data_IF_247632382605
#
_entry.id   IF_247632382605
#
_cell.length_a   1.000
_cell.length_b   1.000
_cell.length_c   1.000
_cell.angle_alpha   90.00
_cell.angle_beta   90.00
_cell.angle_gamma   90.00
#
_symmetry.space_group_name_H-M   'P 1'
#
loop_
_entity.id
_entity.type
_entity.pdbx_description
1 polymer ?
#
# COMPACT_ATOMS: atom_id res chain seq x y z
N UNK A 1 10.99 -10.99 -11.77
CA UNK A 1 11.65 -10.64 -10.42
C UNK A 1 12.80 -9.61 -10.05
N UNK A 2 12.31 -8.74 -9.14
CA UNK A 2 13.68 -7.76 -9.01
C UNK A 2 13.97 -7.71 -7.38
N UNK A 3 15.36 -8.61 -7.12
CA UNK A 3 15.32 -8.56 -5.60
C UNK A 3 15.96 -7.26 -5.06
N UNK A 4 16.14 -6.78 -3.65
CA UNK A 4 15.88 -5.88 -3.39
C UNK A 4 15.76 -4.65 -3.60
N UNK A 5 14.32 -4.68 -4.06
CA UNK A 5 13.41 -3.40 -4.11
C UNK A 5 13.29 -2.81 -2.32
N UNK A 6 13.79 -1.69 -1.98
CA UNK A 6 13.71 -1.05 -0.52
C UNK A 6 12.29 -0.43 -0.44
N UNK A 7 11.90 0.53 -1.46
CA UNK A 7 10.61 1.21 -1.70
C UNK A 7 9.95 1.15 -3.02
N UNK A 8 8.64 0.94 -2.33
CA UNK A 8 7.66 1.38 -3.50
C UNK A 8 6.99 2.45 -3.46
N UNK A 9 6.57 3.23 -4.66
CA UNK A 9 5.37 3.75 -4.20
C UNK A 9 4.52 4.03 -5.76
N UNK A 10 3.15 3.91 -5.09
CA UNK A 10 2.37 4.22 -5.96
C UNK A 10 1.81 5.74 -5.78
N UNK A 11 2.25 6.11 -7.35
CA UNK A 11 1.94 7.80 -7.73
C UNK A 11 0.53 7.87 -7.66
N UNK A 12 -0.03 6.61 -8.70
CA UNK A 12 -1.73 6.35 -8.02
C UNK A 12 -1.94 5.48 -7.88
N UNK A 13 -3.11 5.89 -7.10
CA UNK A 13 -3.86 4.26 -6.46
C UNK A 13 -4.30 3.61 -7.47
N UNK A 14 -4.06 2.20 -6.98
CA UNK A 14 -4.83 1.03 -7.81
C UNK A 14 -6.21 1.21 -8.06
N UNK A 15 -6.54 0.33 -9.01
CA UNK A 15 -7.93 0.35 -8.96
C UNK A 15 -8.77 -0.37 -8.24
N UNK A 16 -7.86 -1.81 -7.10
CA UNK A 16 -8.77 -2.20 -6.09
C UNK A 16 -7.67 -2.65 -4.86
N UNK A 17 -8.20 -3.13 -3.84
CA UNK A 17 -7.00 -3.58 -2.82
C UNK A 17 -6.16 -4.68 -2.84
N UNK A 18 -6.64 -5.38 -4.06
CA UNK A 18 -5.87 -6.81 -4.47
C UNK A 18 -4.42 -6.14 -5.08
N UNK A 19 -4.78 -5.18 -5.97
CA UNK A 19 -3.72 -4.84 -6.71
C UNK A 19 -2.77 -3.63 -5.56
N UNK A 20 -3.07 -3.27 -4.86
CA UNK A 20 -2.68 -2.29 -3.98
C UNK A 20 -1.66 -3.44 -2.97
N UNK A 21 -2.16 -4.79 -2.40
CA UNK A 21 -1.24 -5.96 -2.02
C UNK A 21 0.17 -6.21 -2.76
N UNK A 22 -0.39 -6.57 -4.29
CA UNK A 22 0.71 -7.22 -5.07
C UNK A 22 1.88 -6.02 -5.32
N UNK A 23 1.44 -4.67 -5.52
CA UNK A 23 2.42 -4.03 -5.60
C UNK A 23 3.22 -3.74 -4.52
N UNK A 24 2.74 -3.79 -3.53
CA UNK A 24 3.80 -3.49 -2.28
C UNK A 24 4.15 -4.45 -1.87
N UNK A 25 3.60 -5.91 -2.08
CA UNK A 25 4.51 -6.97 -2.04
C UNK A 25 5.84 -7.21 -3.19
N UNK A 26 6.39 -5.90 -3.99
CA UNK A 26 7.17 -6.16 -4.53
C UNK A 26 8.82 -5.90 -3.39
N UNK A 27 8.05 -5.10 -2.10
CA UNK A 27 9.46 -4.64 -0.99
C UNK A 27 8.72 -5.73 0.13
N UNK A 28 9.58 -5.71 0.96
CA UNK A 28 9.13 -6.26 2.47
C UNK A 28 9.64 -7.81 2.11
N UNK A 29 10.58 -8.06 1.29
CA UNK A 29 10.42 -9.95 1.23
C UNK A 29 11.93 -10.35 2.21
N UNK A 30 11.95 -11.44 2.05
CA UNK A 30 13.17 -12.42 2.80
C UNK A 30 13.54 -12.20 4.18
N UNK A 31 12.53 -11.86 5.30
CA UNK A 31 13.02 -11.03 6.27
C UNK A 31 13.51 -9.61 6.58
N UNK A 32 13.46 -9.25 5.18
CA UNK A 32 13.79 -7.63 4.94
C UNK A 32 12.88 -6.52 4.97
N UNK A 33 12.98 -5.43 5.83
CA UNK A 33 12.13 -4.51 5.81
C UNK A 33 11.34 -3.58 4.56
N UNK A 34 10.95 -3.07 4.08
CA UNK A 34 10.58 -2.26 3.23
C UNK A 34 9.28 -1.52 3.20
N UNK A 35 9.71 0.11 2.63
CA UNK A 35 8.36 0.69 2.88
C UNK A 35 7.65 1.15 1.46
N UNK A 36 6.60 1.51 1.81
CA UNK A 36 5.52 1.81 0.98
C UNK A 36 5.24 3.08 0.89
N UNK A 37 5.18 4.01 -0.08
CA UNK A 37 4.46 5.48 0.20
C UNK A 37 2.91 5.20 -1.06
N UNK A 38 2.12 5.81 -0.39
CA UNK A 38 0.90 5.15 -1.99
C UNK A 38 0.37 7.07 -1.68
N UNK A 39 0.09 7.66 -2.86
CA UNK A 39 -0.92 8.83 -2.80
C UNK A 39 -2.18 8.73 -2.89
N UNK A 40 -3.02 9.07 -1.92
CA UNK A 40 -4.46 8.71 -1.82
C UNK A 40 -5.13 10.07 -1.99
N UNK A 41 -6.38 10.12 -3.27
CA UNK A 41 -6.46 11.27 -3.29
C UNK A 41 -8.07 11.30 -3.44
N UNK A 42 -9.07 12.55 -3.24
CA UNK A 42 -10.40 12.32 -3.12
C UNK A 42 -11.37 11.73 -3.68
N UNK A 43 -10.67 12.11 -5.17
CA UNK A 43 -10.91 10.47 -6.49
C UNK A 43 -11.16 9.31 -6.28
N UNK A 44 -9.99 9.11 -5.30
CA UNK A 44 -9.93 7.59 -4.66
C UNK A 44 -11.14 6.74 -3.61
N UNK A 45 -11.84 7.86 -2.86
CA UNK A 45 -12.49 8.01 -1.49
C UNK A 45 -13.74 6.56 -1.67
N UNK A 46 -14.16 5.90 -3.18
CA UNK A 46 -14.79 5.10 -3.12
C UNK A 46 -13.95 3.69 -2.43
N UNK A 47 -12.31 3.92 -2.28
CA UNK A 47 -11.27 2.69 -2.13
C UNK A 47 -10.64 2.85 -0.90
N UNK A 48 -11.14 3.70 -0.07
CA UNK A 48 -11.28 4.24 1.18
C UNK A 48 -10.95 3.24 2.22
N UNK A 49 -12.46 2.77 2.36
CA UNK A 49 -12.66 1.49 3.13
C UNK A 49 -11.92 -0.05 3.30
N UNK A 50 -11.61 0.00 1.78
CA UNK A 50 -10.94 -1.44 2.14
C UNK A 50 -9.32 -1.27 2.21
N UNK A 51 -8.93 0.21 1.78
CA UNK A 51 -7.58 0.39 2.10
C UNK A 51 -7.40 0.28 3.74
N UNK A 52 -8.33 0.88 4.64
CA UNK A 52 -8.10 0.98 5.96
C UNK A 52 -8.59 -0.34 6.47
N UNK A 53 -8.98 -1.14 5.90
CA UNK A 53 -9.63 -2.61 6.67
C UNK A 53 -7.83 -3.59 6.07
N UNK A 54 -7.08 -3.37 4.78
CA UNK A 54 -6.14 -3.63 4.49
C UNK A 54 -4.68 -3.06 5.65
N UNK A 55 -4.73 -2.09 6.07
CA UNK A 55 -3.66 -0.97 6.80
C UNK A 55 -4.06 -1.52 8.33
N UNK A 56 -5.54 -1.74 8.96
CA UNK A 56 -5.82 -2.28 10.51
C UNK A 56 -5.31 -3.79 10.44
N UNK A 57 -5.64 -4.71 9.44
CA UNK A 57 -4.71 -5.96 9.40
C UNK A 57 -3.56 -6.28 9.38
N UNK A 58 -2.97 -5.46 8.93
CA UNK A 58 -1.26 -5.11 8.79
C UNK A 58 -1.15 -4.59 9.91
N UNK A 59 -1.31 -4.13 11.14
CA UNK A 59 -1.26 -3.74 12.46
C UNK A 59 -0.52 -2.20 11.80
N UNK A 60 -0.86 -1.50 11.08
CA UNK A 60 -0.23 0.26 10.20
C UNK A 60 -1.02 0.82 10.97
N UNK A 61 -0.62 1.98 11.20
CA UNK A 61 -0.92 3.44 11.29
C UNK A 61 -2.03 3.92 10.62
N UNK A 62 -3.45 3.97 10.45
CA UNK A 62 -4.19 4.88 9.44
C UNK A 62 -4.09 6.23 10.12
N UNK A 63 -3.54 6.78 8.78
CA UNK A 63 -3.85 7.96 8.22
C UNK A 63 -5.07 8.95 8.91
N UNK A 64 -5.37 9.91 9.97
CA UNK A 64 -6.62 10.39 10.20
C UNK A 64 -7.39 10.79 9.04
N UNK A 65 -6.63 11.86 7.71
CA UNK A 65 -7.29 12.42 6.78
C UNK A 65 -7.67 11.19 5.27
N UNK A 66 -7.82 9.90 5.95
CA UNK A 66 -8.09 8.73 4.56
C UNK A 66 -8.79 8.64 5.08
#
# INVERSE_FOLDING_TARGET
DVSDVKFVINFDYPNNSEDYIHRIGRTGRSNKAGTAYTFFTPQNGAKARDLVSVLTEANQVVNPKL
#
